data_IF_260475382191
#
_entry.id   IF_260475382191
#
_cell.length_a   1.000
_cell.length_b   1.000
_cell.length_c   1.000
_cell.angle_alpha   90.00
_cell.angle_beta   90.00
_cell.angle_gamma   90.00
#
_symmetry.space_group_name_H-M   'P 1'
#
loop_
_entity.id
_entity.type
_entity.pdbx_description
1 polymer ?
#
# COMPACT_ATOMS: atom_id res chain seq x y z
N UNK A 1 -0.26 53.06 36.41
CA UNK A 1 -0.68 52.01 36.92
C UNK A 1 -1.53 50.56 36.46
N UNK A 2 -1.11 50.42 34.97
CA UNK A 2 -1.91 49.25 34.38
C UNK A 2 -0.85 48.42 33.57
N UNK A 3 0.03 47.86 34.26
CA UNK A 3 0.39 46.56 33.20
C UNK A 3 0.51 45.41 34.28
N UNK A 4 0.37 45.04 35.69
CA UNK A 4 0.30 44.45 36.30
C UNK A 4 -0.28 43.30 36.37
N UNK A 5 -1.36 43.43 36.03
CA UNK A 5 -3.02 42.64 35.51
C UNK A 5 -2.73 41.41 34.76
N UNK A 6 -2.55 41.91 33.56
CA UNK A 6 -2.71 40.46 32.47
C UNK A 6 -1.46 39.17 32.60
N UNK A 7 -0.34 39.99 33.13
CA UNK A 7 0.48 38.66 33.71
C UNK A 7 0.16 37.41 34.69
N UNK A 8 -0.70 37.96 35.39
CA UNK A 8 -1.46 37.03 36.57
C UNK A 8 -2.54 35.70 36.05
N UNK A 9 -3.40 36.33 35.04
CA UNK A 9 -4.08 35.59 34.09
C UNK A 9 -3.90 34.64 33.42
N UNK A 10 -2.56 34.43 33.23
CA UNK A 10 -1.85 33.85 31.82
C UNK A 10 -1.54 32.53 32.33
N UNK A 11 -1.19 32.82 34.06
CA UNK A 11 0.00 31.38 34.79
C UNK A 11 -1.42 30.33 34.49
N UNK A 12 -3.01 30.43 34.95
CA UNK A 12 -3.50 29.25 35.38
C UNK A 12 -3.61 28.46 34.02
N UNK A 13 -3.99 29.20 33.15
CA UNK A 13 -4.69 28.78 31.66
C UNK A 13 -3.77 27.77 31.11
N UNK A 14 -2.15 27.89 31.19
CA UNK A 14 -1.40 27.01 30.49
C UNK A 14 -1.12 25.85 31.26
N UNK A 15 -1.00 26.25 32.92
CA UNK A 15 -1.50 24.81 33.55
C UNK A 15 -2.55 23.55 33.47
N UNK A 16 -3.64 23.85 32.87
CA UNK A 16 -4.94 23.59 32.79
C UNK A 16 -4.86 22.58 31.37
N UNK A 17 -3.91 23.55 30.39
CA UNK A 17 -3.11 22.81 29.07
C UNK A 17 -2.92 21.54 29.11
N UNK A 18 -2.35 21.20 30.20
CA UNK A 18 -1.40 20.01 30.36
C UNK A 18 -2.15 18.99 30.56
N UNK A 19 -3.06 18.46 30.88
CA UNK A 19 -3.70 17.41 31.56
C UNK A 19 -4.53 16.43 29.92
N UNK A 20 -3.98 17.05 28.68
CA UNK A 20 -4.93 16.08 27.35
C UNK A 20 -3.89 14.90 26.92
N UNK A 21 -3.68 14.14 28.70
CA UNK A 21 -3.28 12.73 28.03
C UNK A 21 -4.04 12.26 26.49
N UNK A 22 -3.51 12.35 25.16
CA UNK A 22 -4.15 11.24 23.78
C UNK A 22 -4.28 10.09 24.32
N UNK A 23 -5.66 9.51 24.60
CA UNK A 23 -5.75 7.90 25.01
C UNK A 23 -5.60 7.04 24.17
N UNK A 24 -4.20 6.64 24.34
CA UNK A 24 -3.71 5.57 23.44
C UNK A 24 -4.99 4.46 23.23
N UNK A 25 -4.99 4.85 21.90
CA UNK A 25 -5.91 3.50 21.36
C UNK A 25 -4.54 2.67 21.00
N UNK A 26 -5.24 1.10 21.81
CA UNK A 26 -4.44 0.23 21.32
C UNK A 26 -5.46 -0.01 20.14
N UNK A 27 -4.47 0.12 18.96
CA UNK A 27 -5.11 -0.36 17.29
C UNK A 27 -5.06 -1.53 17.59
N UNK A 28 -5.87 -2.59 17.67
CA UNK A 28 -5.77 -4.48 17.31
C UNK A 28 -4.53 -4.28 16.17
N UNK A 29 -3.40 -4.48 16.54
CA UNK A 29 -2.18 -4.95 15.65
C UNK A 29 -2.50 -6.34 15.24
N UNK A 30 -2.40 -6.21 14.18
CA UNK A 30 -2.56 -7.71 13.75
C UNK A 30 -0.97 -8.41 13.59
N UNK A 31 -0.81 -9.62 13.79
CA UNK A 31 0.18 -10.13 14.45
C UNK A 31 1.26 -9.85 14.00
N UNK A 32 2.20 -9.75 14.16
CA UNK A 32 4.20 -9.55 13.73
C UNK A 32 4.52 -10.82 13.23
N UNK A 33 4.58 -11.29 11.85
CA UNK A 33 5.35 -12.30 11.61
C UNK A 33 6.85 -12.48 10.84
N UNK A 34 7.52 -10.92 10.70
CA UNK A 34 9.12 -10.58 10.68
C UNK A 34 8.76 -9.28 11.34
N UNK A 35 10.43 -9.44 11.21
CA UNK A 35 10.76 -7.60 11.71
C UNK A 35 12.22 -7.41 11.03
N UNK A 36 12.73 -6.55 10.33
CA UNK A 36 13.74 -5.89 9.78
C UNK A 36 13.82 -4.28 10.72
N UNK A 37 14.72 -3.97 11.23
CA UNK A 37 14.71 -2.70 12.07
C UNK A 37 13.61 -2.00 12.55
N UNK A 38 12.81 -1.20 12.12
CA UNK A 38 11.76 -0.67 12.48
C UNK A 38 11.08 -0.72 11.57
N UNK A 39 10.77 -1.78 10.22
CA UNK A 39 9.68 -2.29 9.65
C UNK A 39 9.48 -3.57 10.21
N UNK A 40 7.99 -3.84 10.50
CA UNK A 40 7.31 -4.70 10.43
C UNK A 40 6.53 -5.54 9.33
N UNK A 41 6.35 -6.92 9.10
CA UNK A 41 5.76 -7.82 8.13
C UNK A 41 4.47 -8.39 9.60
N UNK A 42 3.37 -8.18 9.21
CA UNK A 42 1.81 -8.59 10.36
C UNK A 42 0.93 -9.80 8.95
N UNK A 43 0.16 -10.16 9.78
CA UNK A 43 -0.95 -11.53 8.90
C UNK A 43 -1.29 -10.35 7.73
N UNK A 44 -1.67 -9.46 8.65
CA UNK A 44 -2.72 -8.66 7.54
C UNK A 44 -1.85 -8.21 5.96
N UNK A 45 -0.93 -7.78 6.47
CA UNK A 45 0.37 -7.59 5.39
C UNK A 45 0.38 -8.46 4.18
N UNK A 46 0.39 -9.91 4.70
CA UNK A 46 0.72 -10.94 4.27
C UNK A 46 -0.76 -11.04 3.09
N UNK A 47 -1.79 -11.33 3.87
CA UNK A 47 -3.30 -11.84 3.43
C UNK A 47 -3.17 -10.10 2.20
N UNK A 48 -2.81 -9.09 1.89
CA UNK A 48 -3.32 -8.45 1.40
C UNK A 48 -2.41 -8.37 0.38
N UNK A 49 -1.52 -9.27 0.34
CA UNK A 49 -0.62 -9.16 -1.00
C UNK A 49 -1.45 -10.82 -2.30
N UNK A 50 -2.45 -11.23 -1.23
CA UNK A 50 -2.81 -12.39 -2.08
C UNK A 50 -4.12 -12.10 -2.25
N UNK A 51 -5.13 -12.34 -3.55
CA UNK A 51 -6.28 -12.14 -4.40
C UNK A 51 -7.25 -13.20 -3.51
N UNK A 52 -8.07 -12.53 -2.76
CA UNK A 52 -9.42 -13.23 -2.15
C UNK A 52 -9.41 -14.63 -2.18
N UNK A 53 -9.78 -15.09 -3.44
CA UNK A 53 -9.94 -16.39 -4.05
C UNK A 53 -8.75 -17.15 -4.12
N UNK A 54 -7.59 -16.56 -3.49
CA UNK A 54 -6.57 -17.68 -3.56
C UNK A 54 -6.62 -17.80 -2.36
N UNK A 55 -6.76 -17.10 -1.38
CA UNK A 55 -5.84 -17.20 0.19
C UNK A 55 -6.57 -18.69 0.65
N UNK A 56 -7.00 -19.71 0.59
CA UNK A 56 -6.79 -20.91 1.06
C UNK A 56 -6.58 -21.94 0.19
N UNK A 57 -5.75 -21.46 -0.53
CA UNK A 57 -5.08 -22.35 -1.62
C UNK A 57 -3.55 -22.19 -1.57
N UNK A 58 -2.58 -21.28 -0.42
CA UNK A 58 -1.28 -21.26 -0.23
C UNK A 58 -1.15 -22.37 0.49
N UNK A 59 -0.03 -23.11 0.42
CA UNK A 59 0.94 -23.79 1.69
C UNK A 59 1.24 -22.57 2.52
N UNK A 60 1.89 -23.40 3.47
CA UNK A 60 2.61 -22.90 4.73
C UNK A 60 3.83 -23.10 4.14
N UNK A 61 4.37 -23.99 2.93
CA UNK A 61 6.03 -23.39 2.44
C UNK A 61 5.64 -22.01 1.73
N UNK A 62 4.76 -21.54 0.87
CA UNK A 62 4.52 -20.82 -0.07
C UNK A 62 4.72 -19.20 1.12
N UNK A 63 4.19 -19.56 1.88
CA UNK A 63 3.67 -18.48 3.10
C UNK A 63 5.44 -18.14 3.73
N UNK A 64 5.72 -19.33 4.33
CA UNK A 64 7.64 -19.16 4.48
C UNK A 64 8.49 -18.36 3.64
N UNK A 65 8.37 -18.76 2.34
CA UNK A 65 8.76 -18.25 0.91
C UNK A 65 8.81 -16.71 1.40
N UNK A 66 7.28 -16.24 1.02
CA UNK A 66 7.39 -15.28 1.14
C UNK A 66 7.88 -14.12 2.04
N UNK A 67 7.63 -14.59 3.61
CA UNK A 67 8.16 -13.98 4.65
C UNK A 67 9.93 -13.99 4.80
N UNK A 68 10.01 -14.75 3.54
CA UNK A 68 11.98 -14.81 3.61
C UNK A 68 12.35 -13.78 2.31
N UNK A 69 11.53 -13.55 1.04
CA UNK A 69 11.42 -13.12 0.50
C UNK A 69 11.40 -11.46 0.42
N UNK A 70 10.31 -11.01 1.90
CA UNK A 70 10.00 -10.16 2.07
C UNK A 70 11.41 -9.34 3.15
N UNK A 71 12.10 -10.33 3.74
CA UNK A 71 13.09 -10.15 4.79
C UNK A 71 14.29 -10.04 3.94
N UNK A 72 14.90 -10.80 2.90
CA UNK A 72 15.80 -9.97 1.90
C UNK A 72 15.43 -8.73 1.51
N UNK A 73 14.31 -8.74 0.78
CA UNK A 73 14.22 -7.31 0.14
C UNK A 73 14.34 -6.03 1.37
N UNK A 74 14.02 -6.25 2.28
CA UNK A 74 14.09 -5.13 3.15
C UNK A 74 15.52 -5.30 3.80
N UNK A 75 16.11 -6.24 3.56
CA UNK A 75 17.90 -5.83 3.85
C UNK A 75 18.24 -5.09 2.73
N UNK A 76 18.11 -5.51 1.79
CA UNK A 76 18.66 -5.11 0.18
C UNK A 76 17.92 -3.58 0.33
N UNK A 77 16.85 -3.30 0.64
CA UNK A 77 16.29 -1.69 0.18
C UNK A 77 16.98 -0.72 1.35
N UNK A 78 17.78 -1.50 3.00
CA UNK A 78 18.01 -0.58 3.75
C UNK A 78 19.48 -0.26 3.59
N UNK A 79 20.54 -1.41 2.46
CA UNK A 79 21.37 -0.99 2.46
C UNK A 79 21.80 -0.09 1.32
N UNK A 80 20.46 -0.32 0.35
CA UNK A 80 20.42 0.78 -1.01
C UNK A 80 19.90 2.48 -0.51
N UNK A 81 19.29 2.93 0.89
CA UNK A 81 18.66 3.79 1.47
C UNK A 81 20.42 4.20 2.10
N UNK A 82 21.14 3.20 3.32
CA UNK A 82 22.52 3.57 3.48
C UNK A 82 23.46 3.90 2.06
N UNK A 83 23.45 3.72 1.12
CA UNK A 83 24.15 4.08 -0.44
C UNK A 83 23.77 4.98 -0.61
N UNK A 84 22.97 5.69 -0.19
CA UNK A 84 22.51 6.45 -0.69
C UNK A 84 21.52 6.83 -2.27
N UNK A 85 21.07 5.05 -3.21
CA UNK A 85 20.97 5.05 -4.27
C UNK A 85 19.38 5.65 -4.39
N UNK A 86 18.70 5.66 -2.93
CA UNK A 86 17.33 6.43 -3.27
C UNK A 86 17.77 8.31 -3.62
N UNK A 87 18.73 8.81 -3.85
CA UNK A 87 19.12 10.15 -4.09
C UNK A 87 19.72 10.52 -5.34
N UNK A 88 20.22 9.49 -5.87
CA UNK A 88 20.69 9.23 -7.12
C UNK A 88 20.06 9.78 -8.69
N UNK A 89 20.04 10.65 -9.15
CA UNK A 89 19.16 11.33 -10.15
C UNK A 89 18.95 10.36 -11.17
N UNK A 90 19.58 9.38 -11.67
CA UNK A 90 19.05 8.37 -12.50
C UNK A 90 17.98 7.63 -11.91
N UNK A 91 18.02 6.80 -11.17
CA UNK A 91 16.86 6.38 -9.57
C UNK A 91 15.90 6.88 -9.49
N UNK A 92 15.68 8.44 -9.33
CA UNK A 92 14.97 9.23 -9.30
C UNK A 92 14.22 9.56 -10.75
N UNK A 93 14.86 9.62 -11.51
CA UNK A 93 13.96 9.83 -12.97
C UNK A 93 13.63 8.15 -13.19
N UNK A 94 14.19 6.93 -12.98
CA UNK A 94 13.22 5.77 -13.05
C UNK A 94 12.27 5.62 -12.69
N UNK A 95 12.11 6.03 -10.85
CA UNK A 95 11.43 6.09 -9.98
C UNK A 95 10.17 6.77 -11.14
N UNK A 96 10.50 8.35 -10.66
CA UNK A 96 9.63 9.28 -11.71
C UNK A 96 8.61 8.43 -13.23
N UNK A 97 9.23 8.15 -13.49
CA UNK A 97 8.52 7.14 -14.53
C UNK A 97 7.48 6.41 -14.66
N UNK A 98 8.47 5.21 -13.62
CA UNK A 98 7.48 4.13 -12.99
C UNK A 98 5.94 4.89 -12.50
N UNK A 99 5.90 5.60 -11.90
CA UNK A 99 4.84 6.81 -11.34
C UNK A 99 3.92 7.24 -11.99
N UNK A 100 4.44 7.76 -13.05
CA UNK A 100 3.50 8.32 -14.24
C UNK A 100 2.66 6.83 -14.95
N UNK A 101 3.92 5.57 -15.31
CA UNK A 101 3.10 4.55 -15.99
C UNK A 101 2.15 3.72 -15.25
N UNK A 102 2.53 3.99 -13.97
CA UNK A 102 1.84 2.84 -12.86
C UNK A 102 -0.04 3.69 -13.17
N UNK A 103 0.13 4.96 -13.00
CA UNK A 103 -0.99 6.25 -12.89
C UNK A 103 -1.63 6.14 -13.95
N UNK A 104 -0.80 5.95 -15.36
CA UNK A 104 -1.70 5.37 -16.56
C UNK A 104 -2.18 4.13 -16.62
N UNK A 105 -1.43 3.45 -16.45
CA UNK A 105 -2.21 1.76 -16.50
C UNK A 105 -3.60 1.95 -15.80
N UNK A 106 -3.49 2.47 -14.32
CA UNK A 106 -4.45 2.58 -13.38
C UNK A 106 -5.78 3.00 -13.76
N UNK A 107 -5.74 4.32 -14.48
CA UNK A 107 -6.93 4.62 -15.38
C UNK A 107 -7.54 4.23 -16.16
N UNK A 108 -6.87 3.77 -17.34
CA UNK A 108 -7.28 2.39 -18.42
C UNK A 108 -8.58 1.20 -17.36
N UNK A 109 -7.50 0.62 -16.55
CA UNK A 109 -7.92 -0.57 -15.95
C UNK A 109 -9.20 0.17 -15.34
N UNK A 110 -9.44 1.16 -13.91
CA UNK A 110 -10.79 1.52 -13.82
C UNK A 110 -11.78 2.25 -14.83
N UNK A 111 -11.68 2.58 -16.45
CA UNK A 111 -12.39 2.90 -17.10
C UNK A 111 -12.72 1.94 -18.01
N UNK A 112 -11.93 0.44 -18.24
CA UNK A 112 -11.82 -0.17 -19.60
C UNK A 112 -12.99 -1.41 -18.92
N UNK A 113 -12.86 -1.58 -17.67
CA UNK A 113 -14.33 -2.59 -16.90
C UNK A 113 -14.76 -1.63 -16.29
N UNK A 114 -15.86 -1.38 -16.41
CA UNK A 114 -17.21 -0.63 -15.97
C UNK A 114 -17.75 -2.15 -15.69
N UNK A 115 -18.53 -2.04 -14.27
CA UNK A 115 -18.73 -2.89 -13.80
C UNK A 115 -19.94 -3.85 -14.29
N UNK A 116 -20.76 -3.16 -15.18
CA UNK A 116 -21.78 -3.78 -16.00
C UNK A 116 -20.68 -4.67 -17.64
N UNK A 117 -20.59 -6.22 -16.22
CA UNK A 117 -20.86 -7.02 -18.00
C UNK A 117 -21.32 -6.54 -19.22
N UNK A 118 -20.53 -6.10 -20.46
CA UNK A 118 -20.74 -6.20 -21.63
C UNK A 118 -20.98 -8.11 -21.90
N UNK A 119 -22.61 -8.54 -21.71
CA UNK A 119 -22.80 -9.66 -21.83
C UNK A 119 -22.73 -9.58 -23.34
N UNK A 120 -21.77 -10.56 -23.90
CA UNK A 120 -21.50 -10.80 -25.40
C UNK A 120 -22.22 -11.96 -25.44
N UNK A 121 -23.11 -11.75 -26.20
CA UNK A 121 -24.31 -12.54 -26.47
C UNK A 121 -23.84 -13.83 -27.44
N UNK A 122 -24.37 -15.11 -27.25
CA UNK A 122 -23.70 -16.34 -28.20
C UNK A 122 -23.93 -15.71 -29.56
N UNK A 123 -25.42 -15.10 -29.91
CA UNK A 123 -24.83 -14.73 -31.10
C UNK A 123 -23.80 -13.87 -31.68
N UNK A 124 -23.70 -13.12 -30.92
CA UNK A 124 -21.99 -12.21 -31.30
C UNK A 124 -21.08 -13.06 -31.77
N UNK A 125 -20.75 -14.21 -30.62
CA UNK A 125 -19.61 -15.25 -31.09
C UNK A 125 -19.55 -15.76 -32.04
N UNK A 126 -20.94 -16.48 -32.32
CA UNK A 126 -21.44 -17.67 -33.29
C UNK A 126 -21.16 -16.58 -34.89
N UNK A 127 -21.25 -15.36 -35.06
CA UNK A 127 -21.38 -14.59 -36.28
C UNK A 127 -20.04 -14.22 -36.49
N UNK A 128 -19.16 -13.74 -35.09
CA UNK A 128 -17.58 -13.08 -35.26
C UNK A 128 -17.34 -14.34 -35.99
N UNK A 129 -17.20 -15.86 -35.26
CA UNK A 129 -16.83 -17.22 -36.05
C UNK A 129 -16.89 -17.14 -37.44
N UNK A 130 -18.37 -17.34 -37.62
CA UNK A 130 -18.75 -17.36 -39.25
C UNK A 130 -18.43 -16.72 -40.62
N UNK A 131 -18.08 -15.48 -40.07
CA UNK A 131 -17.56 -14.57 -40.47
C UNK A 131 -15.91 -14.66 -40.97
N UNK A 132 -15.73 -14.90 -39.65
CA UNK A 132 -13.88 -15.00 -39.63
C UNK A 132 -13.36 -16.35 -39.69
N UNK A 133 -14.26 -17.63 -40.43
CA UNK A 133 -14.02 -18.73 -40.74
C UNK A 133 -12.55 -19.36 -41.43
N UNK A 134 -12.33 -18.27 -42.58
CA UNK A 134 -11.22 -18.41 -43.46
C UNK A 134 -9.97 -18.45 -42.65
N UNK A 135 -9.76 -17.45 -41.21
CA UNK A 135 -8.52 -17.72 -40.44
C UNK A 135 -8.52 -18.51 -39.48
N UNK A 136 -9.43 -19.71 -39.35
CA UNK A 136 -9.22 -20.58 -38.53
C UNK A 136 -9.41 -22.12 -39.38
#
# INVERSE_FOLDING_TARGET
MIKALTKFFIIPAVLLASLAIPGCVKKTSSPVIARVGNTVLTVEDLLNCIPPEYIDQISKEENIKFVKQWIDTELLYREAISRKFDKDPHIKKRLHQMKKDLLAAEIINRSTFPIEKTSISKSAISDYFKQHQSLF
#
